data_IF_414588163234
#
_entry.id   IF_414588163234
#
_cell.length_a   1.000
_cell.length_b   1.000
_cell.length_c   1.000
_cell.angle_alpha   90.00
_cell.angle_beta   90.00
_cell.angle_gamma   90.00
#
_symmetry.space_group_name_H-M   'P 1'
#
loop_
_entity.id
_entity.type
_entity.pdbx_description
1 polymer ?
#
# COMPACT_ATOMS: atom_id res chain seq x y z
N UNK A 1 -12.47 -11.78 20.89
CA UNK A 1 -11.52 -13.25 21.19
C UNK A 1 -10.29 -12.41 21.81
N UNK A 2 -9.64 -13.43 22.46
CA UNK A 2 -8.75 -12.80 23.66
C UNK A 2 -7.75 -13.95 22.97
N UNK A 3 -6.48 -12.73 22.70
CA UNK A 3 -5.12 -13.17 22.33
C UNK A 3 -3.83 -13.22 23.31
N UNK A 4 -3.14 -14.43 23.01
CA UNK A 4 -1.53 -14.03 23.86
C UNK A 4 -0.51 -13.57 23.15
N UNK A 5 0.22 -12.64 23.12
CA UNK A 5 1.31 -12.16 23.27
C UNK A 5 2.66 -12.61 23.19
N UNK A 6 3.36 -13.18 22.46
CA UNK A 6 4.62 -13.76 22.36
C UNK A 6 5.50 -12.90 21.88
N UNK A 7 6.52 -12.43 22.69
CA UNK A 7 8.07 -11.80 22.05
C UNK A 7 9.16 -12.83 22.23
N UNK A 8 9.72 -13.15 21.08
CA UNK A 8 10.48 -14.24 20.97
C UNK A 8 12.14 -13.19 21.00
N UNK A 9 12.87 -13.81 21.02
CA UNK A 9 14.71 -13.54 21.04
C UNK A 9 15.16 -14.20 20.46
N UNK A 10 15.92 -14.02 19.10
CA UNK A 10 16.65 -15.42 18.51
C UNK A 10 18.02 -14.44 18.85
N UNK A 11 19.24 -15.90 18.47
CA UNK A 11 20.49 -15.35 18.71
C UNK A 11 20.93 -16.69 17.60
N UNK A 12 21.64 -15.91 16.48
CA UNK A 12 21.55 -15.08 15.91
C UNK A 12 20.33 -14.16 15.56
N UNK A 13 19.77 -12.70 15.77
CA UNK A 13 18.69 -12.70 15.14
C UNK A 13 19.15 -11.82 13.59
N UNK A 14 18.41 -12.12 12.71
CA UNK A 14 18.31 -11.31 11.26
C UNK A 14 17.00 -12.01 10.28
N UNK A 15 16.81 -11.24 9.64
CA UNK A 15 15.22 -11.32 8.80
C UNK A 15 15.33 -12.87 8.12
N UNK A 16 15.99 -13.55 7.87
CA UNK A 16 16.30 -14.91 7.65
C UNK A 16 15.80 -15.97 8.51
N UNK A 17 16.28 -15.76 9.64
CA UNK A 17 15.74 -16.13 10.94
C UNK A 17 14.16 -15.70 11.64
N UNK A 18 14.20 -14.70 11.53
CA UNK A 18 12.73 -14.36 11.96
C UNK A 18 11.46 -14.48 10.79
N UNK A 19 11.89 -15.31 9.33
CA UNK A 19 11.20 -15.04 8.25
C UNK A 19 10.53 -17.01 8.57
N UNK A 20 11.20 -17.77 9.24
CA UNK A 20 11.54 -19.03 9.35
C UNK A 20 10.88 -19.11 10.63
N UNK A 21 11.15 -18.35 11.82
CA UNK A 21 10.44 -18.49 13.16
C UNK A 21 8.82 -18.00 12.71
N UNK A 22 8.38 -17.43 11.71
CA UNK A 22 6.74 -16.59 11.22
C UNK A 22 6.54 -18.26 10.60
N UNK A 23 7.31 -18.61 9.99
CA UNK A 23 6.32 -19.50 9.19
C UNK A 23 6.44 -21.24 10.11
N UNK A 24 6.99 -21.03 10.53
CA UNK A 24 7.21 -22.38 11.93
C UNK A 24 6.28 -22.32 13.14
N UNK A 25 5.40 -20.69 13.14
CA UNK A 25 4.79 -20.52 14.40
C UNK A 25 3.26 -20.52 13.42
N UNK A 26 2.95 -19.95 12.78
CA UNK A 26 2.32 -20.11 11.61
C UNK A 26 1.62 -21.54 11.34
N UNK A 27 2.62 -22.24 11.33
CA UNK A 27 2.09 -23.98 11.39
C UNK A 27 1.75 -24.40 12.85
N UNK A 28 2.34 -23.78 13.65
CA UNK A 28 1.65 -23.96 15.34
C UNK A 28 0.48 -22.78 15.82
N UNK A 29 0.08 -22.39 14.82
CA UNK A 29 -1.83 -21.73 14.87
C UNK A 29 -1.59 -19.95 15.31
N UNK A 30 -0.49 -19.47 15.34
CA UNK A 30 -0.13 -18.37 14.90
C UNK A 30 -0.57 -17.37 14.05
N UNK A 31 -1.42 -16.34 14.06
CA UNK A 31 -2.27 -15.86 13.16
C UNK A 31 -1.65 -14.24 12.93
N UNK A 32 -0.69 -13.62 13.50
CA UNK A 32 -0.15 -12.68 13.34
C UNK A 32 1.03 -12.21 13.91
N UNK A 33 2.14 -12.10 13.13
CA UNK A 33 3.37 -11.39 13.40
C UNK A 33 3.93 -9.71 13.19
N UNK A 34 4.63 -9.23 14.19
CA UNK A 34 5.14 -8.21 13.84
C UNK A 34 6.97 -8.27 14.36
N UNK A 35 7.72 -7.16 13.01
CA UNK A 35 8.97 -7.25 13.53
C UNK A 35 9.06 -5.99 14.04
N UNK A 36 10.00 -5.53 15.27
CA UNK A 36 10.02 -4.52 15.79
C UNK A 36 11.63 -4.04 15.59
N UNK A 37 11.51 -3.12 14.21
CA UNK A 37 12.74 -3.17 13.90
C UNK A 37 13.17 -1.95 14.98
N UNK A 38 14.82 -1.69 15.21
CA UNK A 38 15.16 -0.84 15.92
C UNK A 38 15.14 0.61 15.40
N UNK A 39 14.99 0.59 14.25
CA UNK A 39 15.01 1.95 13.74
C UNK A 39 14.10 3.46 14.47
N UNK A 40 13.05 3.11 15.04
CA UNK A 40 12.26 4.10 15.63
C UNK A 40 12.60 5.08 16.49
N UNK A 41 13.37 4.56 17.15
CA UNK A 41 14.18 5.04 18.94
C UNK A 41 15.09 6.33 18.70
N UNK A 42 16.41 6.37 17.49
CA UNK A 42 16.94 6.98 16.80
C UNK A 42 16.67 8.24 16.31
N UNK A 43 15.25 8.56 16.25
CA UNK A 43 15.14 9.71 16.05
C UNK A 43 14.37 11.44 16.99
N UNK A 44 15.03 10.75 18.32
CA UNK A 44 14.45 12.13 19.18
C UNK A 44 15.83 12.40 20.26
N UNK A 45 16.96 11.69 20.00
CA UNK A 45 17.81 12.36 20.53
C UNK A 45 18.92 12.51 20.20
N UNK A 46 19.20 14.37 19.15
CA UNK A 46 19.74 15.37 18.76
C UNK A 46 19.75 16.37 20.00
N UNK A 47 20.43 16.25 20.92
CA UNK A 47 19.88 17.60 21.80
C UNK A 47 21.76 18.09 21.43
N UNK A 48 21.79 19.64 21.13
CA UNK A 48 23.64 20.16 21.16
C UNK A 48 23.80 20.11 22.99
N UNK A 49 23.48 19.19 23.70
CA UNK A 49 24.06 19.51 25.25
C UNK A 49 24.79 18.86 25.50
N UNK A 50 25.79 19.53 25.79
CA UNK A 50 27.12 18.16 26.34
C UNK A 50 27.65 18.03 27.82
N UNK A 51 26.50 18.17 28.50
CA UNK A 51 26.30 18.02 29.85
C UNK A 51 24.97 16.98 30.05
N UNK A 52 24.70 16.17 29.26
CA UNK A 52 23.29 15.27 29.30
C UNK A 52 24.19 14.04 29.95
N UNK A 53 23.69 13.01 30.62
CA UNK A 53 24.25 11.87 31.25
C UNK A 53 24.59 10.84 30.32
N UNK A 54 25.63 10.10 29.62
CA UNK A 54 25.85 9.12 29.10
C UNK A 54 24.55 7.83 29.57
N UNK A 55 23.51 7.74 28.90
CA UNK A 55 23.19 6.66 29.66
C UNK A 55 23.70 4.98 28.43
N UNK A 56 24.64 4.57 29.29
CA UNK A 56 24.84 2.65 28.76
C UNK A 56 23.56 2.15 27.58
N UNK A 57 24.05 2.16 26.76
CA UNK A 57 23.67 1.57 25.55
C UNK A 57 23.34 -0.18 26.09
N UNK A 58 22.17 -0.28 26.27
CA UNK A 58 21.56 -1.61 26.03
C UNK A 58 21.63 -2.01 24.74
N UNK A 59 22.30 -2.66 24.48
CA UNK A 59 22.69 -3.74 22.95
C UNK A 59 20.87 -4.24 22.28
N UNK A 60 20.36 -2.93 21.33
CA UNK A 60 19.36 -3.48 20.91
C UNK A 60 19.26 -4.81 20.34
N UNK A 61 18.05 -5.86 21.17
CA UNK A 61 18.05 -7.40 20.63
C UNK A 61 16.61 -6.77 20.11
N UNK A 62 16.73 -7.34 18.91
CA UNK A 62 15.60 -7.36 17.45
C UNK A 62 14.37 -8.41 18.11
N UNK A 63 13.50 -7.48 18.66
CA UNK A 63 12.50 -8.63 19.32
C UNK A 63 11.51 -8.81 18.10
N UNK A 64 10.90 -9.76 17.80
CA UNK A 64 9.97 -10.49 17.25
C UNK A 64 8.57 -10.71 17.92
N UNK A 65 7.14 -10.15 17.22
CA UNK A 65 6.12 -10.42 17.83
C UNK A 65 5.39 -11.57 17.44
N UNK A 66 4.48 -12.56 17.90
CA UNK A 66 3.77 -13.31 17.50
C UNK A 66 2.53 -13.03 18.47
N UNK A 67 1.24 -13.54 17.53
CA UNK A 67 -0.18 -13.42 18.17
C UNK A 67 -0.70 -14.99 17.98
N UNK A 68 -1.40 -15.64 19.34
CA UNK A 68 -2.13 -16.38 18.61
C UNK A 68 -3.44 -16.67 19.82
N UNK A 69 -4.86 -17.24 19.29
CA UNK A 69 -5.70 -16.87 19.71
C UNK A 69 -5.55 -17.72 21.01
N UNK A 70 -6.02 -17.10 22.29
CA UNK A 70 -6.08 -17.95 23.93
C UNK A 70 -6.19 -19.56 23.68
N UNK A 71 -7.82 -19.65 22.56
CA UNK A 71 -8.36 -20.84 22.55
C UNK A 71 -7.72 -22.18 22.07
N UNK A 72 -7.07 -21.05 20.84
CA UNK A 72 -6.01 -22.47 20.22
C UNK A 72 -4.39 -22.70 20.93
N UNK A 73 -4.05 -21.95 21.72
CA UNK A 73 -3.08 -22.03 22.51
C UNK A 73 -2.34 -23.35 22.91
N UNK A 74 -2.04 -24.24 22.50
CA UNK A 74 -0.81 -25.52 23.52
C UNK A 74 0.42 -25.07 23.34
N UNK A 75 0.54 -25.19 24.77
CA UNK A 75 2.23 -24.71 25.30
C UNK A 75 3.21 -25.95 24.55
N UNK A 76 2.59 -26.98 24.67
CA UNK A 76 3.33 -28.46 24.48
C UNK A 76 3.65 -27.95 22.96
N UNK A 77 3.09 -27.71 22.28
CA UNK A 77 2.99 -27.53 20.36
C UNK A 77 3.97 -26.29 20.48
N UNK A 78 3.78 -25.07 21.15
CA UNK A 78 5.30 -24.00 21.12
C UNK A 78 6.20 -24.19 21.55
N UNK A 79 6.39 -25.02 22.52
CA UNK A 79 8.19 -25.53 22.75
C UNK A 79 8.33 -26.32 22.25
N UNK A 80 7.73 -27.56 21.58
CA UNK A 80 8.19 -28.70 20.38
C UNK A 80 8.44 -27.89 19.15
N UNK A 81 7.66 -26.60 18.99
CA UNK A 81 7.83 -25.55 17.70
C UNK A 81 9.42 -25.11 17.92
N UNK A 82 9.60 -24.23 19.47
CA UNK A 82 11.05 -24.07 19.45
C UNK A 82 11.92 -24.76 19.26
N UNK A 83 11.95 -26.07 20.21
CA UNK A 83 12.97 -26.88 20.54
C UNK A 83 13.59 -27.85 18.92
N UNK A 84 12.40 -27.85 18.15
CA UNK A 84 12.80 -28.48 16.66
C UNK A 84 12.51 -27.42 15.54
N UNK A 85 13.62 -26.14 15.96
CA UNK A 85 13.30 -25.43 15.16
C UNK A 85 14.41 -25.68 13.98
N UNK A 86 14.03 -25.48 12.44
CA UNK A 86 14.82 -26.32 11.56
C UNK A 86 16.07 -25.37 11.48
N UNK A 87 16.71 -24.28 11.95
CA UNK A 87 18.08 -23.87 11.29
C UNK A 87 19.13 -23.78 12.72
N UNK A 88 20.35 -24.69 12.27
CA UNK A 88 21.04 -25.22 13.42
C UNK A 88 21.51 -23.84 13.94
N UNK A 89 21.85 -23.95 15.38
CA UNK A 89 22.81 -22.78 16.16
C UNK A 89 21.78 -21.46 16.02
N UNK A 90 20.61 -21.64 16.18
CA UNK A 90 19.77 -20.61 16.61
C UNK A 90 19.12 -20.82 17.79
N UNK A 91 19.45 -20.11 19.35
CA UNK A 91 19.03 -19.73 20.22
C UNK A 91 17.37 -18.56 19.87
N UNK A 92 16.24 -19.81 20.89
CA UNK A 92 15.30 -19.01 20.72
C UNK A 92 14.49 -18.74 21.97
N UNK A 93 14.62 -17.19 22.95
CA UNK A 93 14.17 -17.56 23.57
C UNK A 93 12.52 -16.77 23.63
N UNK A 94 11.67 -16.81 24.69
CA UNK A 94 9.92 -15.93 24.23
C UNK A 94 9.63 -16.10 25.21
N UNK A 95 8.64 -14.87 25.87
CA UNK A 95 8.19 -14.23 26.92
C UNK A 95 6.87 -14.44 26.18
N UNK A 96 5.59 -14.83 27.15
CA UNK A 96 4.10 -15.16 27.26
C UNK A 96 3.57 -13.51 28.08
N UNK A 97 2.85 -13.03 27.16
CA UNK A 97 1.73 -12.51 28.17
C UNK A 97 0.24 -12.25 27.82
N UNK A 98 -0.61 -12.26 28.43
CA UNK A 98 -1.99 -11.74 28.01
C UNK A 98 -2.28 -10.37 27.40
N UNK A 99 -2.11 -10.71 25.95
CA UNK A 99 -2.33 -9.36 25.12
C UNK A 99 -4.00 -8.76 26.24
N UNK A 100 -3.48 -7.36 26.32
CA UNK A 100 -4.29 -6.21 27.02
C UNK A 100 -5.49 -6.94 25.69
N UNK A 101 -6.90 -6.34 26.32
CA UNK A 101 -8.02 -6.40 24.83
C UNK A 101 -8.12 -5.21 24.65
N UNK A 102 -6.70 -4.52 23.80
CA UNK A 102 -6.71 -3.59 23.13
C UNK A 102 -7.70 -3.69 22.39
N UNK A 103 -8.62 -2.60 21.84
CA UNK A 103 -8.83 -3.07 20.55
C UNK A 103 -7.74 -2.36 19.23
N UNK A 104 -6.98 -3.30 19.21
CA UNK A 104 -6.32 -3.22 17.65
C UNK A 104 -6.29 -2.45 16.85
N UNK A 105 -7.76 -2.51 16.02
CA UNK A 105 -8.51 -1.61 15.21
C UNK A 105 -8.28 -0.38 15.93
N UNK A 106 -8.62 -0.10 16.90
CA UNK A 106 -8.63 1.63 16.99
C UNK A 106 -7.18 1.91 17.17
N UNK A 107 -5.90 0.96 18.13
CA UNK A 107 -4.73 1.50 18.05
C UNK A 107 -4.33 1.79 16.53
N UNK A 108 -4.30 0.74 15.71
CA UNK A 108 -3.60 0.64 14.16
C UNK A 108 -4.48 1.90 13.74
N UNK A 109 -6.13 2.48 13.54
CA UNK A 109 -6.82 3.48 13.25
C UNK A 109 -5.93 4.48 13.28
N UNK A 110 -5.66 4.77 15.13
CA UNK A 110 -5.14 6.01 15.27
C UNK A 110 -3.67 5.95 15.15
N UNK A 111 -2.62 5.11 14.64
CA UNK A 111 -1.29 5.17 14.53
C UNK A 111 -0.74 5.08 13.09
N UNK A 112 -1.21 4.80 12.23
CA UNK A 112 -1.30 3.73 11.03
C UNK A 112 -1.80 4.90 9.67
N UNK A 113 -2.79 5.50 9.76
CA UNK A 113 -3.60 6.57 8.87
C UNK A 113 -4.34 7.51 9.54
N UNK A 114 -3.18 8.37 9.19
CA UNK A 114 -3.05 9.68 9.08
C UNK A 114 -4.11 10.50 8.35
N UNK A 115 -4.91 11.57 8.31
CA UNK A 115 -5.33 12.45 7.34
C UNK A 115 -4.36 13.23 6.37
N UNK A 116 -4.13 12.77 5.26
CA UNK A 116 -3.47 12.87 4.11
C UNK A 116 -3.67 14.24 3.49
N UNK A 117 -2.66 15.29 3.60
CA UNK A 117 -3.11 16.59 2.64
C UNK A 117 -2.09 16.53 0.69
N UNK A 118 -2.33 16.35 -0.10
CA UNK A 118 -2.08 16.36 -1.13
C UNK A 118 -2.23 17.55 -1.62
N UNK A 119 -0.67 18.31 -2.36
CA UNK A 119 -1.09 19.69 -3.15
C UNK A 119 -1.74 20.93 -1.88
N UNK A 120 -2.09 20.76 -0.82
CA UNK A 120 -3.12 21.45 -0.06
C UNK A 120 -4.42 21.25 -0.66
N UNK A 121 -4.63 20.82 -1.32
CA UNK A 121 -6.28 20.95 -2.44
C UNK A 121 -6.77 19.38 -2.40
N UNK A 122 -6.25 18.03 -1.93
CA UNK A 122 -7.15 17.09 -1.40
C UNK A 122 -6.83 16.85 -0.56
N UNK A 123 -7.57 16.38 0.54
CA UNK A 123 -7.33 15.38 1.85
C UNK A 123 -8.11 14.31 1.56
N UNK A 124 -7.18 13.31 1.95
CA UNK A 124 -7.48 11.62 2.40
C UNK A 124 -7.67 11.43 3.72
N UNK A 125 -8.62 11.12 4.34
CA UNK A 125 -9.15 10.47 5.55
C UNK A 125 -9.90 9.16 5.80
N UNK A 126 -9.79 8.76 6.87
CA UNK A 126 -11.05 7.15 6.75
C UNK A 126 -11.98 7.97 8.10
N UNK A 127 -12.87 7.16 8.01
CA UNK A 127 -14.42 7.29 8.62
C UNK A 127 -14.55 7.66 10.37
N UNK A 128 -13.16 6.45 10.81
CA UNK A 128 -12.97 6.93 11.98
C UNK A 128 -12.16 8.39 12.42
N UNK A 129 -11.46 8.74 11.29
CA UNK A 129 -11.26 10.45 11.43
C UNK A 129 -12.12 11.80 12.02
N UNK A 130 -12.31 12.08 13.57
CA UNK A 130 -12.92 13.25 13.46
C UNK A 130 -12.73 14.43 13.39
N UNK A 131 -11.44 14.97 13.34
CA UNK A 131 -11.05 16.47 12.58
C UNK A 131 -10.33 16.26 11.71
N UNK A 132 -11.31 16.48 10.38
CA UNK A 132 -10.26 16.56 8.61
C UNK A 132 -10.46 17.93 8.44
N UNK A 133 -9.44 18.09 8.21
CA UNK A 133 -9.11 19.59 7.74
C UNK A 133 -10.39 19.29 6.16
N UNK A 134 -10.73 20.55 6.12
CA UNK A 134 -11.27 20.96 4.44
C UNK A 134 -10.59 21.28 3.56
N UNK A 135 -10.31 20.65 2.54
CA UNK A 135 -10.17 20.95 1.20
C UNK A 135 -10.98 21.29 0.00
N UNK A 136 -10.32 21.37 -0.69
CA UNK A 136 -11.18 21.45 -2.43
C UNK A 136 -11.46 19.98 -2.54
N UNK A 137 -10.89 19.22 -2.95
CA UNK A 137 -11.77 17.17 -2.64
C UNK A 137 -11.24 16.87 -1.09
N UNK A 138 -12.25 16.08 -0.99
CA UNK A 138 -12.46 15.34 0.39
C UNK A 138 -12.43 13.61 -0.33
N UNK A 139 -12.11 12.93 0.18
CA UNK A 139 -11.82 11.60 -0.38
C UNK A 139 -11.70 10.91 1.57
N UNK A 140 -12.83 10.03 1.49
CA UNK A 140 -13.07 9.55 2.66
C UNK A 140 -12.50 7.85 1.72
N UNK A 141 -11.31 7.06 2.47
CA UNK A 141 -11.25 6.04 2.39
C UNK A 141 -10.42 4.88 3.46
N UNK A 142 -11.54 3.51 3.55
CA UNK A 142 -11.34 3.14 4.43
C UNK A 142 -10.37 1.97 3.50
N UNK A 143 -8.68 1.65 3.78
CA UNK A 143 -8.44 0.80 2.56
C UNK A 143 -8.63 -0.85 3.26
N UNK A 144 -8.79 -0.84 4.14
CA UNK A 144 -8.85 -2.52 4.95
C UNK A 144 -7.41 -3.27 4.33
N UNK A 145 -7.35 -3.94 3.50
CA UNK A 145 -6.27 -4.79 3.35
C UNK A 145 -5.99 -4.58 2.18
N UNK A 146 -6.51 -3.33 1.13
CA UNK A 146 -6.23 -3.03 -0.27
C UNK A 146 -4.75 -1.64 -0.17
N UNK A 147 -4.59 -1.88 -1.47
CA UNK A 147 -3.21 -0.22 -1.93
C UNK A 147 -4.06 0.73 -1.91
N UNK A 148 -3.75 1.57 -2.07
CA UNK A 148 -3.95 2.80 -2.10
C UNK A 148 -4.70 4.14 -0.75
N UNK A 149 -3.86 4.47 -0.14
CA UNK A 149 -4.61 4.91 1.15
C UNK A 149 -3.93 6.59 0.87
N UNK A 150 -3.23 6.22 -0.41
CA UNK A 150 -2.92 7.98 -0.71
C UNK A 150 -1.68 8.18 -0.43
N UNK A 151 -1.04 7.70 1.41
CA UNK A 151 0.32 8.03 1.72
C UNK A 151 1.60 7.55 1.18
N UNK A 152 1.59 6.33 0.11
CA UNK A 152 2.72 5.91 -0.41
C UNK A 152 2.99 6.98 -2.03
N UNK A 153 4.65 7.02 -2.17
CA UNK A 153 4.75 8.19 -2.68
C UNK A 153 4.03 7.89 -4.43
N UNK A 154 3.76 6.89 -4.27
CA UNK A 154 3.54 6.68 -6.04
C UNK A 154 1.80 7.32 -6.14
N UNK A 155 1.44 6.56 -4.80
CA UNK A 155 0.17 7.22 -4.94
C UNK A 155 -0.21 8.74 -4.62
N UNK A 156 0.45 9.43 -3.95
CA UNK A 156 0.97 10.73 -4.20
C UNK A 156 0.56 11.32 -4.91
N UNK A 157 1.82 10.95 -5.71
CA UNK A 157 2.13 11.54 -7.01
C UNK A 157 0.98 11.54 -8.41
N UNK A 158 0.54 10.46 -8.21
CA UNK A 158 -0.70 10.00 -9.02
C UNK A 158 -1.77 10.70 -8.83
N UNK A 159 -2.13 11.38 -7.93
CA UNK A 159 -2.66 12.35 -7.18
C UNK A 159 -2.87 13.64 -7.59
N UNK A 160 -1.87 13.91 -7.44
CA UNK A 160 -0.80 15.39 -7.87
C UNK A 160 -0.78 15.64 -9.41
N UNK A 161 -1.11 14.69 -10.31
CA UNK A 161 -1.07 14.47 -11.21
C UNK A 161 -2.59 14.98 -11.52
N UNK A 162 -3.67 14.08 -11.07
CA UNK A 162 -4.88 14.39 -11.43
C UNK A 162 -5.26 15.39 -10.83
N UNK A 163 -5.11 16.17 -9.80
CA UNK A 163 -5.36 17.68 -9.50
C UNK A 163 -4.59 18.60 -10.58
N UNK A 164 -4.36 18.47 -11.14
CA UNK A 164 -3.68 19.15 -11.91
C UNK A 164 -3.58 19.33 -13.42
N UNK A 165 -3.84 17.85 -13.84
CA UNK A 165 -4.40 17.70 -15.62
C UNK A 165 -6.22 18.17 -15.74
N UNK A 166 -6.73 18.72 -16.61
CA UNK A 166 -8.25 18.50 -16.83
C UNK A 166 -8.27 17.54 -16.77
N UNK A 167 -9.67 16.52 -16.44
CA UNK A 167 -10.22 15.62 -16.02
C UNK A 167 -11.62 15.91 -16.94
N UNK A 168 -12.40 16.92 -17.02
CA UNK A 168 -13.61 17.29 -17.50
C UNK A 168 -13.94 16.43 -18.90
N UNK A 169 -15.09 15.87 -18.75
CA UNK A 169 -15.62 14.95 -19.62
C UNK A 169 -14.38 13.32 -19.75
N UNK A 170 -13.66 13.40 -19.44
CA UNK A 170 -12.78 12.23 -19.81
C UNK A 170 -13.78 11.08 -19.32
N UNK A 171 -13.29 9.94 -20.21
CA UNK A 171 -13.21 8.21 -20.20
C UNK A 171 -12.04 7.66 -19.24
N UNK A 172 -12.06 7.27 -18.40
CA UNK A 172 -11.15 7.01 -17.61
C UNK A 172 -11.09 5.81 -17.29
N UNK A 173 -9.91 4.41 -17.49
CA UNK A 173 -9.37 3.24 -17.12
C UNK A 173 -8.35 3.55 -15.91
N UNK A 174 -8.80 2.90 -15.00
CA UNK A 174 -7.95 2.78 -13.35
C UNK A 174 -7.99 1.72 -13.38
N UNK A 175 -6.51 0.87 -13.50
CA UNK A 175 -6.04 -0.48 -13.81
C UNK A 175 -5.41 -0.48 -12.39
N UNK A 176 -5.47 -2.03 -11.21
CA UNK A 176 -4.87 -2.13 -10.22
C UNK A 176 -5.50 -1.07 -9.63
N UNK A 177 -6.71 -1.20 -9.44
CA UNK A 177 -7.27 0.16 -8.74
C UNK A 177 -7.41 0.40 -7.33
N UNK A 178 -7.06 -0.48 -6.82
CA UNK A 178 -7.17 -1.62 -5.06
C UNK A 178 -8.23 -0.43 -4.66
N UNK A 179 -7.93 1.05 -4.00
CA UNK A 179 -9.21 1.27 -3.30
C UNK A 179 -9.82 1.98 -4.15
N UNK A 180 -10.28 2.15 -4.71
CA UNK A 180 -10.11 3.03 -6.00
C UNK A 180 -9.98 4.84 -5.88
N UNK A 181 -8.68 4.91 -5.09
CA UNK A 181 -9.14 6.38 -5.07
C UNK A 181 -8.56 7.26 -6.16
N UNK A 182 -7.97 7.31 -7.10
CA UNK A 182 -7.51 7.58 -8.41
C UNK A 182 -9.18 7.72 -9.28
N UNK A 183 -9.73 6.85 -9.46
CA UNK A 183 -11.17 7.00 -9.64
C UNK A 183 -11.80 7.66 -9.24
N UNK A 184 -12.21 7.60 -7.85
CA UNK A 184 -13.03 8.75 -7.27
C UNK A 184 -12.55 10.19 -7.23
N UNK A 185 -11.03 10.13 -7.33
CA UNK A 185 -10.43 11.52 -7.39
C UNK A 185 -10.78 12.16 -8.61
N UNK A 186 -10.58 11.08 -9.89
CA UNK A 186 -10.89 11.34 -11.75
C UNK A 186 -12.27 12.11 -11.75
N UNK A 187 -12.91 11.26 -10.72
CA UNK A 187 -14.47 11.69 -10.70
C UNK A 187 -14.75 12.87 -10.26
N UNK A 188 -14.41 13.30 -9.02
CA UNK A 188 -14.66 14.81 -8.37
C UNK A 188 -14.28 15.43 -9.59
N UNK A 189 -13.20 15.68 -9.71
CA UNK A 189 -12.57 16.32 -10.86
C UNK A 189 -13.17 16.30 -12.16
N UNK A 190 -14.47 15.47 -12.44
CA UNK A 190 -15.46 15.60 -13.34
C UNK A 190 -14.99 14.84 -15.12
N UNK A 191 -14.50 13.56 -14.67
CA UNK A 191 -14.27 12.66 -15.67
C UNK A 191 -15.71 12.09 -15.66
N UNK A 192 -15.99 11.96 -16.98
CA UNK A 192 -17.24 11.30 -17.18
C UNK A 192 -17.61 10.20 -17.39
N UNK A 193 -17.19 9.20 -16.93
CA UNK A 193 -16.90 8.10 -16.46
C UNK A 193 -15.91 7.42 -16.31
N UNK A 194 -15.69 6.58 -15.15
CA UNK A 194 -14.37 5.69 -14.53
C UNK A 194 -14.86 3.90 -14.67
N UNK A 195 -13.83 3.35 -15.36
CA UNK A 195 -13.45 2.32 -15.35
C UNK A 195 -12.29 1.84 -14.11
N UNK A 196 -12.71 0.87 -13.22
CA UNK A 196 -11.98 0.62 -12.47
C UNK A 196 -11.53 -1.04 -12.42
N UNK A 197 -10.26 -1.20 -12.40
CA UNK A 197 -10.16 -3.10 -12.60
C UNK A 197 -8.72 -3.50 -11.18
N UNK A 198 -9.39 -4.56 -11.04
CA UNK A 198 -8.65 -5.13 -9.92
C UNK A 198 -8.36 -7.00 -9.92
N UNK A 199 -7.61 -7.29 -9.66
CA UNK A 199 -7.36 -9.24 -10.09
C UNK A 199 -7.48 -9.42 -8.57
N UNK A 200 -7.89 -8.82 -7.86
CA UNK A 200 -7.87 -9.15 -6.27
C UNK A 200 -9.18 -8.61 -6.12
N UNK A 201 -10.68 -9.58 -5.73
CA UNK A 201 -11.94 -9.58 -4.98
C UNK A 201 -11.77 -8.79 -3.88
N UNK A 202 -10.57 -8.68 -2.74
CA UNK A 202 -10.72 -7.78 -2.06
C UNK A 202 -10.80 -6.65 -2.59
N UNK A 203 -9.81 -6.19 -2.73
CA UNK A 203 -9.53 -4.77 -3.92
C UNK A 203 -10.78 -4.75 -4.49
N UNK A 204 -11.57 -5.14 -5.81
CA UNK A 204 -12.96 -5.35 -5.67
C UNK A 204 -14.47 -4.41 -5.05
N UNK A 205 -14.39 -5.63 -3.80
CA UNK A 205 -14.76 -5.18 -3.01
C UNK A 205 -15.08 -3.78 -1.83
N UNK A 206 -13.90 -3.71 -1.73
CA UNK A 206 -13.01 -1.89 -0.78
C UNK A 206 -13.73 -0.57 -1.96
N UNK A 207 -13.30 -1.04 -2.68
CA UNK A 207 -13.49 -0.46 -3.90
C UNK A 207 -14.88 0.00 -4.11
N UNK A 208 -16.09 -1.22 -4.54
CA UNK A 208 -16.97 -0.51 -4.26
C UNK A 208 -17.69 0.19 -2.92
N UNK A 209 -17.14 -0.25 -1.74
CA UNK A 209 -17.19 0.53 -0.51
C UNK A 209 -17.04 1.93 0.01
N UNK A 210 -15.44 1.85 -0.92
CA UNK A 210 -14.72 3.45 -0.93
C UNK A 210 -15.52 4.52 -1.82
N UNK A 211 -16.38 4.25 -3.15
CA UNK A 211 -17.00 4.95 -3.43
C UNK A 211 -18.64 4.97 -3.07
N UNK A 212 -18.87 4.10 -2.42
CA UNK A 212 -20.17 4.57 -1.98
C UNK A 212 -19.92 5.48 -0.99
N UNK A 213 -18.92 5.33 0.07
CA UNK A 213 -18.75 6.16 1.03
C UNK A 213 -18.24 8.05 0.71
N UNK A 214 -17.80 7.98 -0.86
CA UNK A 214 -17.85 9.41 -1.23
C UNK A 214 -19.15 9.84 -1.94
N UNK A 215 -19.79 8.85 -2.07
CA UNK A 215 -21.18 9.21 -3.00
C UNK A 215 -20.93 9.50 -4.27
N UNK A 216 -19.76 9.09 -4.87
CA UNK A 216 -19.58 9.00 -6.57
C UNK A 216 -20.14 7.83 -7.35
N UNK A 217 -20.94 8.41 -8.60
CA UNK A 217 -21.59 7.76 -9.10
C UNK A 217 -20.55 7.77 -10.46
N UNK A 218 -20.86 6.88 -11.25
CA UNK A 218 -20.17 6.81 -12.67
C UNK A 218 -18.75 6.00 -12.57
N UNK A 219 -18.25 4.94 -11.85
CA UNK A 219 -17.68 4.60 -11.55
C UNK A 219 -18.17 3.18 -11.90
N UNK A 220 -17.37 2.16 -13.05
CA UNK A 220 -17.66 0.87 -12.98
C UNK A 220 -16.63 -0.14 -12.43
N UNK A 221 -16.77 -0.92 -11.34
CA UNK A 221 -15.57 -1.88 -10.35
C UNK A 221 -15.34 -2.99 -11.46
N UNK A 222 -14.73 -3.87 -11.86
CA UNK A 222 -14.31 -5.25 -12.69
C UNK A 222 -13.52 -5.98 -11.83
N UNK A 223 -13.80 -7.20 -11.60
CA UNK A 223 -12.49 -7.88 -11.37
C UNK A 223 -12.04 -8.60 -12.39
N UNK A 224 -10.53 -8.61 -12.74
CA UNK A 224 -10.17 -9.51 -13.89
C UNK A 224 -8.46 -8.79 -14.11
N UNK A 225 -8.44 -9.28 -14.96
CA UNK A 225 -6.15 -8.63 -15.60
C UNK A 225 -6.91 -7.78 -16.67
N UNK A 226 -5.87 -7.13 -17.78
CA UNK A 226 -6.05 -6.60 -18.51
C UNK A 226 -6.36 -7.24 -20.01
N UNK A 227 -6.86 -8.46 -19.67
CA UNK A 227 -7.39 -9.02 -20.67
C UNK A 227 -9.06 -8.54 -21.07
N UNK A 228 -9.64 -8.18 -19.84
CA UNK A 228 -11.14 -8.21 -19.78
C UNK A 228 -11.40 -6.50 -20.78
N UNK A 229 -10.27 -6.02 -20.48
CA UNK A 229 -10.23 -4.54 -21.47
C UNK A 229 -10.53 -4.76 -23.43
N UNK A 230 -11.11 -5.79 -23.46
CA UNK A 230 -11.15 -6.50 -25.02
C UNK A 230 -12.38 -5.74 -25.48
N UNK A 231 -13.67 -5.39 -24.93
CA UNK A 231 -15.18 -4.61 -24.55
C UNK A 231 -15.28 -3.38 -24.35
N UNK A 232 -14.12 -2.69 -23.53
CA UNK A 232 -13.50 -1.96 -22.99
C UNK A 232 -13.35 -0.26 -23.43
N UNK A 233 -13.61 0.78 -23.24
CA UNK A 233 -13.07 2.15 -23.85
C UNK A 233 -14.11 2.54 -25.08
N UNK A 234 -13.54 3.78 -26.27
CA UNK A 234 -12.01 3.40 -25.70
C UNK A 234 -11.39 4.84 -24.68
N UNK A 235 -10.60 5.09 -24.32
CA UNK A 235 -10.68 5.82 -23.20
C UNK A 235 -9.64 7.12 -23.48
N UNK A 236 -9.84 8.50 -22.63
CA UNK A 236 -9.48 9.73 -22.76
C UNK A 236 -8.25 9.51 -22.06
N UNK A 237 -8.06 8.87 -20.91
CA UNK A 237 -6.60 8.56 -19.56
C UNK A 237 -6.59 6.80 -19.58
N UNK A 238 -5.60 6.69 -18.99
CA UNK A 238 -5.39 5.36 -18.23
C UNK A 238 -3.96 5.63 -17.31
N UNK A 239 -4.81 5.12 -16.41
CA UNK A 239 -4.14 5.09 -14.65
C UNK A 239 -3.47 3.64 -14.33
N UNK A 240 -2.66 3.76 -14.04
CA UNK A 240 -1.94 2.32 -13.97
C UNK A 240 -0.88 2.49 -12.75
N UNK A 241 -1.49 2.46 -11.51
CA UNK A 241 -0.13 2.39 -10.57
C UNK A 241 0.10 1.15 -9.83
N UNK A 242 0.47 0.50 -10.75
CA UNK A 242 1.14 -1.24 -10.11
C UNK A 242 2.72 -1.29 -10.81
N UNK A 243 3.07 -2.44 -10.56
CA UNK A 243 4.83 -2.82 -10.62
C UNK A 243 5.15 -2.78 -12.15
N UNK A 244 6.04 -2.35 -12.45
CA UNK A 244 7.23 -2.54 -13.87
C UNK A 244 6.72 -3.56 -14.55
N UNK A 245 6.58 -5.06 -14.04
CA UNK A 245 6.59 -6.10 -15.29
C UNK A 245 5.19 -6.57 -15.54
N UNK A 246 4.37 -6.15 -14.36
CA UNK A 246 2.95 -6.15 -15.03
C UNK A 246 2.75 -5.04 -16.17
N UNK A 247 2.86 -3.74 -15.95
CA UNK A 247 3.01 -2.49 -16.48
C UNK A 247 3.71 -3.06 -18.41
N UNK A 248 4.88 -4.02 -18.26
CA UNK A 248 5.51 -3.72 -19.42
C UNK A 248 4.86 -5.03 -20.32
N UNK A 249 3.88 -6.43 -19.51
CA UNK A 249 3.15 -6.88 -20.15
C UNK A 249 2.12 -6.35 -20.62
N UNK A 250 1.06 -5.69 -19.56
CA UNK A 250 -0.45 -4.98 -19.95
C UNK A 250 -0.54 -3.97 -20.96
N UNK A 251 0.46 -3.43 -20.79
CA UNK A 251 0.90 -2.49 -22.21
C UNK A 251 -0.12 -1.86 -23.46
N UNK A 252 0.66 -3.86 -24.11
CA UNK A 252 -0.55 -4.13 -25.52
C UNK A 252 -1.72 -4.04 -25.11
N UNK A 253 -2.47 -4.55 -23.93
CA UNK A 253 -3.96 -4.19 -23.77
C UNK A 253 -4.25 -2.83 -23.54
N UNK A 254 -3.73 -1.90 -23.34
CA UNK A 254 -3.72 -0.64 -22.74
C UNK A 254 -3.71 0.61 -24.25
N UNK A 255 -2.72 0.38 -24.27
CA UNK A 255 -2.50 0.93 -25.82
C UNK A 255 -3.71 1.26 -27.16
N UNK A 256 -4.74 -0.29 -27.60
CA UNK A 256 -5.32 -0.25 -28.26
C UNK A 256 -6.78 0.57 -28.34
N UNK A 257 -6.92 0.58 -26.71
CA UNK A 257 -8.00 0.92 -26.13
C UNK A 257 -8.06 2.73 -25.69
N UNK A 258 -6.99 3.30 -25.90
CA UNK A 258 -7.12 4.37 -25.68
C UNK A 258 -7.10 5.20 -26.96
N UNK A 259 -7.77 6.67 -26.90
CA UNK A 259 -8.12 7.25 -27.97
C UNK A 259 -6.76 7.85 -28.60
N UNK A 260 -6.78 8.42 -29.66
CA UNK A 260 -5.71 8.75 -30.34
C UNK A 260 -5.51 10.56 -29.12
N UNK A 261 -4.98 10.35 -29.14
CA UNK A 261 -4.23 11.94 -28.30
C UNK A 261 -4.54 11.62 -26.52
N UNK A 262 -5.11 10.36 -26.30
CA UNK A 262 -5.22 10.01 -25.08
C UNK A 262 -3.94 10.12 -24.12
N UNK A 263 -4.12 10.10 -22.96
CA UNK A 263 -3.08 10.26 -22.07
C UNK A 263 -2.84 9.00 -21.15
N UNK A 264 -1.38 8.38 -20.64
CA UNK A 264 -1.55 6.94 -19.91
C UNK A 264 -0.19 7.91 -18.72
N UNK A 265 -1.20 7.51 -17.30
CA UNK A 265 -0.04 7.79 -16.24
C UNK A 265 0.41 6.68 -15.94
N UNK A 266 1.51 6.16 -15.52
CA UNK A 266 1.88 4.99 -14.47
C UNK A 266 3.05 5.40 -13.51
N UNK A 267 2.79 4.63 -12.47
CA UNK A 267 3.74 4.74 -11.42
C UNK A 267 3.97 3.14 -10.24
N UNK A 268 4.46 2.99 -9.59
CA UNK A 268 4.70 1.54 -8.80
C UNK A 268 5.79 1.12 -9.61
N UNK A 269 7.14 1.92 -10.05
CA UNK A 269 7.83 1.40 -10.19
C UNK A 269 9.29 2.69 -9.98
N UNK A 270 10.74 2.08 -9.41
CA UNK A 270 11.80 2.95 -9.48
C UNK A 270 12.15 3.61 -10.51
N UNK A 271 12.67 4.91 -10.44
CA UNK A 271 13.31 6.04 -11.37
C UNK A 271 14.55 5.08 -12.28
N UNK A 272 14.68 4.35 -12.02
CA UNK A 272 15.75 3.23 -13.05
C UNK A 272 14.65 2.72 -14.12
N UNK A 273 13.70 2.21 -13.77
CA UNK A 273 12.50 1.22 -14.55
C UNK A 273 12.40 2.42 -15.66
N UNK A 274 12.28 3.68 -15.99
CA UNK A 274 11.75 4.50 -16.63
C UNK A 274 12.28 4.10 -18.05
N UNK A 275 13.60 3.62 -18.50
CA UNK A 275 14.41 3.74 -19.13
C UNK A 275 13.79 2.72 -20.50
N UNK A 276 13.07 1.18 -19.70
CA UNK A 276 12.18 0.19 -20.07
C UNK A 276 10.98 0.41 -20.75
N UNK A 277 10.52 0.67 -19.58
CA UNK A 277 9.36 1.19 -19.87
C UNK A 277 9.17 2.43 -21.18
N UNK A 278 9.79 2.95 -20.98
CA UNK A 278 10.17 4.31 -22.09
C UNK A 278 9.90 3.33 -23.89
N UNK A 279 11.46 2.58 -23.84
CA UNK A 279 11.72 2.15 -24.92
C UNK A 279 10.12 0.98 -25.31
N UNK A 280 8.96 0.31 -24.79
CA UNK A 280 8.24 -0.42 -24.54
C UNK A 280 7.60 0.50 -25.07
N UNK A 281 7.01 1.73 -24.70
CA UNK A 281 5.93 3.00 -24.72
C UNK A 281 6.04 3.40 -26.43
N UNK A 282 7.37 3.55 -26.51
CA UNK A 282 7.69 4.24 -27.51
C UNK A 282 7.61 3.08 -28.88
N UNK A 283 8.13 2.07 -28.70
CA UNK A 283 7.38 0.83 -29.73
C UNK A 283 5.88 0.68 -29.69
N UNK A 284 5.22 0.83 -29.09
CA UNK A 284 3.48 0.60 -29.33
C UNK A 284 2.95 1.86 -29.68
N UNK A 285 3.99 3.13 -29.75
CA UNK A 285 3.04 4.63 -30.30
C UNK A 285 2.82 5.86 -29.06
N UNK A 286 3.83 5.38 -27.96
CA UNK A 286 3.40 6.92 -27.27
C UNK A 286 4.51 7.18 -27.14
N UNK A 287 4.46 8.82 -26.91
CA UNK A 287 5.28 9.82 -26.77
C UNK A 287 5.51 10.06 -25.05
N UNK A 288 6.61 10.30 -24.67
CA UNK A 288 7.09 10.77 -23.05
C UNK A 288 6.76 12.10 -23.32
N UNK A 289 6.08 12.44 -22.40
CA UNK A 289 5.79 14.07 -22.11
C UNK A 289 6.47 14.60 -20.55
N UNK A 290 6.40 13.69 -19.76
CA UNK A 290 6.98 13.88 -18.51
C UNK A 290 7.43 13.28 -17.42
N UNK A 291 8.22 13.17 -16.75
CA UNK A 291 8.46 12.47 -15.83
C UNK A 291 8.73 13.42 -14.38
N UNK A 292 7.95 12.44 -13.17
CA UNK A 292 8.21 13.13 -11.87
C UNK A 292 8.70 12.03 -10.83
N UNK A 293 9.31 12.01 -9.94
CA UNK A 293 9.60 11.44 -8.99
C UNK A 293 9.69 11.81 -7.80
N UNK A 294 9.05 10.83 -6.41
CA UNK A 294 9.47 11.10 -4.84
C UNK A 294 9.89 9.84 -4.30
N UNK A 295 11.03 10.23 -3.49
CA UNK A 295 11.65 8.94 -2.70
C UNK A 295 12.05 7.86 -3.56
N UNK A 296 12.48 8.00 -4.55
CA UNK A 296 12.86 7.14 -6.11
C UNK A 296 11.93 6.70 -6.61
N UNK A 297 10.44 6.73 -6.52
CA UNK A 297 9.35 6.12 -6.81
C UNK A 297 9.33 6.78 -8.21
N UNK A 298 9.00 6.53 -9.10
CA UNK A 298 8.65 6.90 -10.65
C UNK A 298 6.89 7.23 -10.66
N UNK A 299 7.24 8.55 -11.24
CA UNK A 299 5.98 8.95 -12.05
C UNK A 299 5.45 9.00 -13.68
N UNK A 300 5.20 8.88 -14.62
CA UNK A 300 5.63 9.24 -15.80
C UNK A 300 4.04 9.23 -16.62
N UNK A 301 4.38 10.16 -17.23
CA UNK A 301 3.44 10.27 -18.44
C UNK A 301 3.66 10.29 -19.82
N UNK A 302 2.62 9.37 -20.56
CA UNK A 302 2.81 9.04 -22.47
C UNK A 302 1.73 9.89 -22.29
N UNK A 303 1.89 10.09 -23.94
CA UNK A 303 0.45 10.29 -25.18
C UNK A 303 0.40 9.79 -26.37
N UNK A 304 -0.85 9.38 -26.77
CA UNK A 304 -0.71 8.20 -27.62
C UNK A 304 -0.83 8.96 -28.76
N UNK A 305 -0.05 9.05 -30.04
CA UNK A 305 0.11 9.76 -31.30
C UNK A 305 -0.62 9.44 -31.89
#
# INVERSE_FOLDING_TARGET
MKYLEFTFTTSPSNEAVQDVLAAVLAEAGFDSFVHTDSLDLHAKTQTDNPEAPIFEEKADVDQFKAYIQKELYDEATVKETVENFPLPGVEIHFEQVEAEDKNWNEEWEKNYFQPLNVDGRCVIASTFHKDVPKAEFNITIDPRMSFGTGHHATTSQMISRILNDDMTGLEVLDMGCGTSILAILARMRGARHCVAVDIDEWCVNNSLENISLNHIDGIDVYQGDASILADKGPFDLVIANINRNILLNDLRYYVPRMKQGAAIYMSGFYVEDIVVLKEECERLGLDLVDTHDMDRWACIKFIRK
#
